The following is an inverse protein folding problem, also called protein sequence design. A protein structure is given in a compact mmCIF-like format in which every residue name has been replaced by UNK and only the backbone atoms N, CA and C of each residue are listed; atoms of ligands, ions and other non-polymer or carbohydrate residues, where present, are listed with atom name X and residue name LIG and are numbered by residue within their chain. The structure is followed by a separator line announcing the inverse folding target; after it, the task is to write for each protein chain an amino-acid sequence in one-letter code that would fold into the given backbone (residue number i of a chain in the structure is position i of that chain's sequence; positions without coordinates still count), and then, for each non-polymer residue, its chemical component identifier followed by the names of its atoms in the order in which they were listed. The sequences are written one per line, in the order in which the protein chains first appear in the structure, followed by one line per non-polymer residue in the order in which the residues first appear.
data_IF_101398135587
#
_entry.id   IF_101398135587
#
_cell.length_a   1.000
_cell.length_b   1.000
_cell.length_c   1.000
_cell.angle_alpha   90.00
_cell.angle_beta   90.00
_cell.angle_gamma   90.00
#
_symmetry.space_group_name_H-M   'P 1'
#
loop_
_entity.id
_entity.type
_entity.pdbx_description
1 polymer ?
#
# COMPACT_ATOMS: atom_id res chain seq x y z
N UNK A 1 2.50 7.60 20.18
CA UNK A 1 1.34 7.73 19.41
C UNK A 1 0.06 8.68 20.44
N UNK A 2 -0.44 9.31 20.04
CA UNK A 2 -0.97 10.72 20.77
C UNK A 2 -2.88 9.44 21.07
N UNK A 3 -2.65 8.78 21.75
CA UNK A 3 -4.24 8.33 22.04
C UNK A 3 -5.01 9.54 22.89
N UNK A 4 -6.41 9.29 22.55
CA UNK A 4 -7.26 10.55 22.53
C UNK A 4 -8.76 9.77 23.17
N UNK A 5 -9.01 10.41 24.20
CA UNK A 5 -10.18 9.43 24.85
C UNK A 5 -12.00 10.46 24.79
N UNK A 6 -12.48 10.14 24.75
CA UNK A 6 -14.12 10.45 24.82
C UNK A 6 -14.80 10.00 26.01
N UNK A 7 -14.91 10.59 27.01
CA UNK A 7 -15.65 10.42 28.09
C UNK A 7 -17.16 10.08 27.88
N UNK A 8 -17.48 9.06 28.76
CA UNK A 8 -18.85 8.39 28.75
C UNK A 8 -19.39 9.53 29.57
N UNK A 9 -20.62 9.02 29.24
CA UNK A 9 -22.08 9.69 29.29
C UNK A 9 -23.33 8.95 29.67
N UNK A 10 -24.35 9.04 30.89
CA UNK A 10 -25.33 8.53 30.92
C UNK A 10 -26.81 9.07 29.62
N UNK A 11 -26.18 10.93 29.76
CA UNK A 11 -27.12 11.10 28.69
C UNK A 11 -27.01 10.55 26.99
N UNK A 12 -28.33 9.95 26.85
CA UNK A 12 -28.45 9.57 25.43
C UNK A 12 -28.28 10.52 24.47
N UNK A 13 -28.44 11.87 24.25
CA UNK A 13 -27.75 13.21 23.24
C UNK A 13 -26.35 12.98 23.15
N UNK A 14 -26.27 12.79 24.30
CA UNK A 14 -24.83 13.03 24.13
C UNK A 14 -23.88 11.46 23.60
N UNK A 15 -24.44 10.62 23.87
CA UNK A 15 -24.26 9.16 23.36
C UNK A 15 -23.98 9.43 22.03
N UNK A 16 -25.59 9.71 21.52
CA UNK A 16 -25.49 9.53 20.11
C UNK A 16 -24.82 10.61 19.41
N UNK A 17 -24.22 11.81 19.98
CA UNK A 17 -23.00 12.75 19.09
C UNK A 17 -21.86 11.66 19.19
N UNK A 18 -21.56 11.02 20.34
CA UNK A 18 -20.25 10.64 20.44
C UNK A 18 -20.59 8.68 19.11
N UNK A 19 -21.31 8.61 19.02
CA UNK A 19 -21.55 7.31 18.10
C UNK A 19 -21.50 7.72 17.00
N UNK A 20 -21.99 9.32 16.24
CA UNK A 20 -22.03 10.22 15.03
C UNK A 20 -20.64 10.23 14.59
N UNK A 21 -19.61 10.90 15.75
CA UNK A 21 -18.12 10.73 15.70
C UNK A 21 -17.30 9.85 15.51
N UNK A 22 -17.43 8.81 16.01
CA UNK A 22 -16.95 7.61 15.88
C UNK A 22 -17.22 6.48 14.40
N UNK A 23 -18.49 7.44 14.49
CA UNK A 23 -18.73 6.91 13.05
C UNK A 23 -18.02 7.58 11.56
N UNK A 24 -17.90 8.94 11.96
CA UNK A 24 -17.17 9.35 10.88
C UNK A 24 -15.86 9.16 10.77
N UNK A 25 -15.19 8.76 12.01
CA UNK A 25 -13.67 7.88 11.94
C UNK A 25 -13.78 7.18 11.38
N UNK A 26 -14.61 5.79 11.49
CA UNK A 26 -14.68 4.39 11.14
C UNK A 26 -14.79 5.01 9.28
N UNK A 27 -15.86 5.97 8.78
CA UNK A 27 -15.83 6.03 7.30
C UNK A 27 -14.52 6.91 6.87
N UNK A 28 -14.01 7.29 7.43
CA UNK A 28 -12.74 8.04 6.87
C UNK A 28 -11.57 7.17 7.33
N UNK A 29 -11.77 6.07 8.08
CA UNK A 29 -10.74 4.89 7.71
C UNK A 29 -11.02 4.09 6.62
N UNK A 30 -12.08 4.07 6.61
CA UNK A 30 -12.27 2.67 5.54
C UNK A 30 -11.91 3.65 4.15
N UNK A 31 -12.43 4.51 3.76
CA UNK A 31 -12.17 5.32 2.65
C UNK A 31 -10.62 5.62 2.33
N UNK A 32 -9.91 6.12 3.37
CA UNK A 32 -8.48 5.87 3.05
C UNK A 32 -8.00 4.36 2.79
N UNK A 33 -8.51 3.11 3.32
CA UNK A 33 -8.36 2.09 2.95
C UNK A 33 -8.21 1.81 1.82
N UNK A 34 -9.53 2.48 1.21
CA UNK A 34 -9.98 2.01 -0.35
C UNK A 34 -9.03 2.95 -1.48
N UNK A 35 -8.43 4.04 -1.04
CA UNK A 35 -8.17 4.84 -1.84
C UNK A 35 -7.06 4.11 -1.85
N UNK A 36 -5.91 3.80 -1.09
CA UNK A 36 -4.33 3.26 -0.92
C UNK A 36 -4.61 1.87 -1.44
N UNK A 37 -5.85 1.37 -1.67
CA UNK A 37 -5.87 -0.14 -2.27
C UNK A 37 -5.99 0.31 -3.95
N UNK A 38 -6.73 1.19 -4.22
CA UNK A 38 -6.92 2.15 -5.67
C UNK A 38 -5.41 2.46 -6.31
N UNK A 39 -4.48 3.14 -5.18
CA UNK A 39 -3.23 3.85 -5.49
C UNK A 39 -2.16 2.11 -6.09
N UNK A 40 -2.19 1.41 -5.15
CA UNK A 40 -1.80 0.20 -5.30
C UNK A 40 -2.27 -0.70 -6.48
N UNK A 41 -3.49 -0.62 -6.66
CA UNK A 41 -3.53 -1.17 -8.14
C UNK A 41 -3.34 -0.32 -9.29
N UNK A 42 -3.22 0.62 -9.53
CA UNK A 42 -2.89 1.73 -10.63
C UNK A 42 -1.16 1.80 -10.81
N UNK A 43 -0.74 1.63 -9.26
CA UNK A 43 0.71 1.21 -9.35
C UNK A 43 1.41 0.19 -10.15
N UNK A 44 0.76 -1.20 -9.72
CA UNK A 44 0.47 -2.28 -10.41
C UNK A 44 -0.06 -2.21 -12.07
N UNK A 45 -0.79 -1.75 -12.34
CA UNK A 45 -1.04 -1.20 -13.83
C UNK A 45 0.22 -0.43 -14.53
N UNK A 46 0.80 0.39 -13.78
CA UNK A 46 2.17 0.95 -14.53
C UNK A 46 3.29 0.36 -14.34
N UNK A 47 3.70 -0.72 -13.47
CA UNK A 47 4.46 -1.57 -13.51
C UNK A 47 4.30 -2.76 -14.64
N UNK A 48 3.43 -2.95 -14.94
CA UNK A 48 2.96 -4.13 -16.09
C UNK A 48 3.60 -3.44 -16.97
N UNK A 49 2.61 -2.14 -17.40
CA UNK A 49 2.77 -1.64 -18.86
C UNK A 49 4.37 -1.15 -19.15
N UNK A 50 5.17 -0.41 -18.03
CA UNK A 50 6.30 -0.29 -18.12
C UNK A 50 7.33 -1.22 -18.34
N UNK A 51 6.82 -3.08 -18.12
CA UNK A 51 7.19 -4.32 -17.88
C UNK A 51 7.00 -4.49 -19.14
N UNK A 52 5.91 -4.31 -20.14
CA UNK A 52 5.92 -4.51 -21.31
C UNK A 52 6.60 -4.03 -22.50
N UNK A 53 6.60 -2.66 -22.14
CA UNK A 53 7.30 -1.78 -23.06
C UNK A 53 8.73 -2.02 -22.77
N UNK A 54 9.77 -2.39 -21.80
CA UNK A 54 11.04 -2.85 -22.01
C UNK A 54 10.88 -4.31 -22.20
N UNK A 55 10.29 -4.91 -22.27
CA UNK A 55 10.32 -6.52 -23.51
C UNK A 55 10.05 -6.48 -24.71
N UNK A 56 9.14 -5.65 -25.06
CA UNK A 56 9.27 -5.33 -26.35
C UNK A 56 10.21 -4.54 -26.86
N UNK A 57 10.68 -3.53 -26.15
CA UNK A 57 12.29 -2.76 -26.28
C UNK A 57 13.27 -3.71 -26.34
N UNK A 58 13.21 -4.49 -24.97
CA UNK A 58 14.92 -5.74 -25.44
C UNK A 58 14.22 -6.68 -26.35
N UNK A 59 13.61 -7.22 -26.88
CA UNK A 59 13.13 -7.95 -27.63
C UNK A 59 13.81 -7.17 -29.44
N UNK A 60 14.10 -5.87 -29.32
CA UNK A 60 14.04 -5.17 -30.96
C UNK A 60 15.25 -4.30 -31.18
N UNK A 61 16.46 -4.45 -29.61
CA UNK A 61 17.10 -4.28 -29.65
C UNK A 61 18.17 -4.93 -30.37
N UNK A 62 18.51 -4.51 -31.22
CA UNK A 62 19.97 -4.61 -32.04
C UNK A 62 21.07 -3.75 -31.66
N UNK A 63 20.56 -2.76 -30.67
CA UNK A 63 21.04 -1.49 -30.98
C UNK A 63 22.02 -1.02 -29.94
N UNK A 64 23.51 -1.57 -29.91
CA UNK A 64 24.60 -0.71 -29.13
C UNK A 64 24.44 -0.68 -27.79
N UNK A 65 25.69 0.29 -27.16
CA UNK A 65 26.23 0.36 -25.72
C UNK A 65 24.91 1.36 -25.19
N UNK A 66 24.20 2.67 -25.69
CA UNK A 66 23.30 3.50 -25.89
C UNK A 66 22.10 2.96 -25.14
N UNK A 67 21.05 1.45 -25.17
CA UNK A 67 20.60 0.72 -24.77
C UNK A 67 20.68 0.81 -23.31
N UNK A 68 22.03 0.31 -22.65
CA UNK A 68 22.09 -0.07 -21.36
C UNK A 68 21.54 0.90 -20.25
N UNK A 69 21.80 2.10 -20.33
CA UNK A 69 21.40 3.30 -19.45
C UNK A 69 19.93 3.63 -19.19
N UNK A 70 19.24 3.36 -20.42
CA UNK A 70 17.61 2.95 -20.77
C UNK A 70 17.17 1.54 -19.44
N UNK A 71 17.33 0.95 -19.75
CA UNK A 71 17.49 -0.24 -19.53
C UNK A 71 17.95 -0.46 -17.55
N UNK A 72 18.94 0.09 -16.77
CA UNK A 72 19.20 0.63 -16.13
C UNK A 72 18.13 1.67 -15.18
N UNK A 73 17.36 2.38 -15.85
CA UNK A 73 16.50 3.39 -15.41
C UNK A 73 15.54 2.52 -15.63
N UNK A 74 14.64 1.68 -16.33
CA UNK A 74 13.68 0.70 -16.18
C UNK A 74 13.71 0.23 -14.92
N UNK A 75 15.15 -0.54 -14.62
CA UNK A 75 14.97 -1.15 -13.61
C UNK A 75 15.51 -0.96 -12.17
N UNK A 76 15.55 0.84 -12.04
CA UNK A 76 15.40 1.13 -10.78
C UNK A 76 14.28 1.76 -10.79
N UNK A 77 12.80 2.36 -12.04
CA UNK A 77 11.76 1.97 -11.25
C UNK A 77 11.12 1.60 -10.52
N UNK A 78 11.19 -0.06 -11.82
CA UNK A 78 10.68 -1.13 -11.14
C UNK A 78 10.48 -1.06 -9.58
N UNK A 79 12.02 -1.36 -9.51
CA UNK A 79 12.43 -1.43 -8.02
C UNK A 79 11.70 -0.08 -7.15
N UNK A 80 11.39 0.64 -7.73
CA UNK A 80 10.77 1.96 -6.82
C UNK A 80 9.41 1.88 -6.59
N UNK A 81 8.96 0.87 -7.77
CA UNK A 81 7.34 0.58 -7.73
C UNK A 81 7.32 -0.66 -6.94
N UNK A 82 8.01 -1.07 -6.37
CA UNK A 82 8.03 -2.53 -5.31
C UNK A 82 8.03 -1.77 -4.09
N UNK A 83 9.19 -0.77 -3.79
CA UNK A 83 8.86 -0.30 -2.57
C UNK A 83 8.08 0.38 -2.15
N UNK A 84 7.39 0.93 -3.47
CA UNK A 84 6.11 2.19 -3.07
C UNK A 84 4.82 1.08 -2.85
N UNK A 85 4.66 -0.28 -3.53
CA UNK A 85 3.56 -1.07 -3.51
C UNK A 85 3.74 -1.30 -1.71
N UNK A 86 4.79 -2.09 -1.77
CA UNK A 86 5.04 -2.42 -0.10
C UNK A 86 5.18 -1.58 0.89
N UNK A 87 5.26 -0.47 0.71
CA UNK A 87 4.75 0.79 1.76
C UNK A 87 3.47 1.23 1.58
N UNK A 88 2.63 1.10 1.00
CA UNK A 88 1.35 1.61 0.55
C UNK A 88 0.27 0.41 1.17
N UNK A 89 1.00 -1.30 0.79
CA UNK A 89 0.36 -2.36 1.53
C UNK A 89 0.50 -2.27 3.39
N UNK A 90 2.09 -1.97 3.86
CA UNK A 90 1.61 -1.71 5.09
C UNK A 90 0.59 -0.50 5.79
N UNK A 91 0.75 0.52 4.91
CA UNK A 91 -0.30 1.87 5.44
C UNK A 91 -1.65 1.61 5.04
N UNK A 92 -2.44 0.64 4.22
CA UNK A 92 -3.68 0.16 3.68
C UNK A 92 -4.03 -0.83 4.93
N UNK A 93 -2.78 -1.90 6.18
CA UNK A 93 -3.50 -2.66 6.59
C UNK A 93 -3.39 -1.85 7.83
N UNK A 94 -2.71 -0.71 8.28
CA UNK A 94 -2.50 0.15 9.55
C UNK A 94 -4.11 0.96 9.28
N UNK A 95 -4.38 1.09 8.12
CA UNK A 95 -5.97 2.38 7.85
C UNK A 95 -7.11 1.04 8.36
N UNK A 96 -7.06 -0.26 7.76
CA UNK A 96 -8.31 -1.53 7.54
C UNK A 96 -8.02 -1.46 9.70
N UNK A 97 -7.03 -1.91 10.18
CA UNK A 97 -6.74 -2.18 11.37
C UNK A 97 -7.63 -0.92 12.36
N UNK A 98 -6.98 0.35 11.98
CA UNK A 98 -7.62 1.52 12.55
C UNK A 98 -9.37 1.48 12.68
N UNK A 99 -10.24 1.10 11.31
CA UNK A 99 -11.43 1.00 11.32
C UNK A 99 -12.02 0.15 12.07
N UNK A 100 -11.61 -1.46 12.39
CA UNK A 100 -11.59 -2.51 12.99
C UNK A 100 -11.95 -1.49 14.50
N UNK A 101 -11.03 -0.93 15.02
CA UNK A 101 -10.87 -0.05 16.24
C UNK A 101 -11.75 0.54 16.72
N UNK A 102 -12.31 1.36 15.32
CA UNK A 102 -13.62 2.19 15.86
C UNK A 102 -14.80 1.63 15.62
N UNK A 103 -14.73 0.38 14.79
CA UNK A 103 -16.10 -0.44 14.86
C UNK A 103 -16.34 -1.23 16.75
N UNK A 104 -14.90 -1.85 16.96
CA UNK A 104 -15.75 -2.05 17.95
C UNK A 104 -15.95 -1.21 19.32
N UNK A 105 -15.41 0.42 18.72
CA UNK A 105 -15.34 1.48 19.97
C UNK A 105 -16.92 1.91 19.31
N UNK A 106 -17.59 2.06 18.92
CA UNK A 106 -18.82 2.26 18.47
C UNK A 106 -19.83 1.50 18.87
N UNK A 107 -19.18 -0.10 18.40
CA UNK A 107 -20.24 -1.66 19.69
C UNK A 107 -20.16 -1.16 21.35
N UNK A 108 -18.69 -0.51 21.79
CA UNK A 108 -18.54 -0.51 23.16
C UNK A 108 -19.50 0.66 23.70
N UNK A 109 -19.97 1.66 23.03
CA UNK A 109 -20.36 2.86 23.44
C UNK A 109 -22.20 2.25 23.54
N UNK A 110 -22.34 1.92 22.56
CA UNK A 110 -23.83 1.40 22.42
C UNK A 110 -23.80 0.28 23.64
N UNK A 111 -23.44 -0.93 23.97
CA UNK A 111 -23.32 -1.43 25.32
C UNK A 111 -23.11 -0.96 26.37
N UNK A 112 -21.97 0.18 26.47
CA UNK A 112 -21.96 0.64 27.92
C UNK A 112 -21.85 1.91 27.48
N UNK A 113 -22.91 2.84 27.64
CA UNK A 113 -22.45 4.24 27.16
C UNK A 113 -21.94 4.74 28.22
N UNK A 114 -22.12 4.60 29.41
CA UNK A 114 -20.86 5.45 30.48
C UNK A 114 -19.86 5.02 31.00
N UNK A 115 -19.40 4.41 29.69
CA UNK A 115 -17.60 3.99 29.85
C UNK A 115 -17.16 5.03 28.58
N UNK A 116 -15.77 5.99 29.49
CA UNK A 116 -14.94 6.23 28.48
C UNK A 116 -14.26 5.78 27.34
N UNK A 117 -14.17 5.89 26.54
CA UNK A 117 -13.41 5.53 25.14
C UNK A 117 -11.99 5.67 25.29
N UNK A 118 -11.11 5.09 25.01
CA UNK A 118 -9.69 5.83 24.42
C UNK A 118 -9.84 5.34 23.26
N UNK A 119 -9.55 6.08 22.28
CA UNK A 119 -8.98 5.82 20.17
C UNK A 119 -7.63 6.18 20.13
N UNK A 120 -7.13 5.84 18.92
CA UNK A 120 -6.19 6.76 18.56
C UNK A 120 -6.28 6.63 17.07
N UNK A 121 -5.88 8.01 16.48
CA UNK A 121 -6.29 8.28 15.15
C UNK A 121 -6.21 7.15 13.97
N UNK A 122 -4.50 6.90 14.20
CA UNK A 122 -4.08 5.63 13.19
C UNK A 122 -3.34 4.87 13.84
N UNK A 123 -3.54 3.53 13.63
CA UNK A 123 -2.96 2.11 14.68
C UNK A 123 -1.44 1.95 13.69
N UNK A 124 -0.40 2.26 14.24
CA UNK A 124 0.85 2.03 13.75
C UNK A 124 1.14 0.90 14.24
N UNK A 125 0.44 -0.18 15.17
CA UNK A 125 0.76 -1.45 15.09
C UNK A 125 0.08 -2.34 14.70
N UNK A 126 -1.31 -2.17 13.81
CA UNK A 126 -1.35 -2.82 12.31
C UNK A 126 -0.93 -2.75 11.26
N UNK A 127 -0.07 -1.34 11.45
CA UNK A 127 0.95 -1.21 10.05
C UNK A 127 2.09 -2.08 10.34
N UNK A 128 2.89 -1.90 11.52
CA UNK A 128 3.99 -3.05 12.02
C UNK A 128 3.43 -4.57 11.07
N UNK A 129 2.30 -4.66 11.79
CA UNK A 129 1.90 -6.51 11.49
C UNK A 129 1.31 -6.40 10.06
N UNK A 130 1.20 -5.95 9.43
CA UNK A 130 1.44 -6.23 7.88
C UNK A 130 2.35 -7.19 7.67
N UNK A 131 1.49 -8.48 7.23
CA UNK A 131 2.73 -9.51 6.43
C UNK A 131 3.67 -9.13 5.55
N UNK A 132 4.88 -9.60 5.63
CA UNK A 132 6.30 -9.52 4.62
C UNK A 132 5.65 -9.61 3.16
N UNK A 133 4.77 -10.60 2.86
CA UNK A 133 4.82 -11.17 1.61
C UNK A 133 3.30 -11.70 2.11
N UNK A 134 2.35 -10.63 0.67
CA UNK A 134 1.36 -10.40 0.23
C UNK A 134 1.62 -10.51 -1.45
N UNK A 135 0.45 -11.51 -2.04
CA UNK A 135 0.51 -11.63 -3.75
C UNK A 135 0.88 -10.65 -4.23
N UNK A 136 0.14 -9.48 -4.11
CA UNK A 136 0.40 -7.94 -5.17
C UNK A 136 2.07 -8.05 -4.96
N UNK A 137 2.40 -7.52 -3.83
CA UNK A 137 4.07 -7.35 -3.74
C UNK A 137 5.08 -8.41 -4.34
N UNK A 138 4.91 -9.68 -4.18
CA UNK A 138 4.80 -10.55 -5.02
C UNK A 138 5.12 -10.77 -6.67
N UNK A 139 3.88 -9.99 -7.13
CA UNK A 139 4.03 -9.85 -8.36
C UNK A 139 5.06 -8.58 -9.37
N UNK A 140 5.59 -7.61 -7.84
CA UNK A 140 6.33 -6.69 -8.25
C UNK A 140 7.79 -7.29 -8.19
N UNK A 141 8.24 -8.49 -7.39
CA UNK A 141 9.14 -9.36 -7.22
C UNK A 141 9.62 -10.00 -8.34
N UNK A 142 8.18 -10.49 -9.11
CA UNK A 142 8.54 -10.84 -9.97
C UNK A 142 9.21 -9.95 -11.21
N UNK A 143 8.48 -9.02 -11.36
CA UNK A 143 8.53 -8.16 -12.61
C UNK A 143 9.79 -7.27 -12.90
N UNK A 144 10.23 -7.36 -11.13
CA UNK A 144 11.85 -6.71 -10.87
C UNK A 144 12.99 -7.71 -11.52
N UNK A 145 12.03 -8.88 -10.96
CA UNK A 145 13.24 -10.45 -11.35
C UNK A 145 13.61 -10.27 -12.85
N UNK A 146 12.44 -9.97 -13.53
CA UNK A 146 11.94 -10.69 -14.80
C UNK A 146 12.69 -9.15 -15.47
N UNK A 147 12.80 -8.04 -15.50
CA UNK A 147 13.52 -6.63 -15.30
C UNK A 147 15.42 -6.65 -15.67
N UNK A 148 15.64 -7.48 -14.79
CA UNK A 148 17.21 -7.57 -14.28
C UNK A 148 17.33 -8.88 -15.34
N UNK A 149 16.65 -10.17 -15.21
CA UNK A 149 17.06 -11.12 -16.17
C UNK A 149 17.10 -10.85 -17.51
N UNK A 150 15.97 -10.13 -18.46
CA UNK A 150 16.23 -9.31 -19.32
C UNK A 150 17.54 -8.25 -19.93
N UNK A 151 18.16 -7.49 -18.61
CA UNK A 151 19.01 -6.49 -19.01
C UNK A 151 20.22 -7.00 -18.99
N UNK A 152 20.39 -8.23 -18.11
CA UNK A 152 21.20 -9.30 -18.40
C UNK A 152 21.42 -10.27 -19.66
N UNK A 153 20.66 -10.75 -20.35
CA UNK A 153 20.37 -11.07 -21.74
C UNK A 153 20.69 -10.17 -22.66
N UNK A 154 20.44 -9.14 -22.30
CA UNK A 154 20.47 -7.73 -23.12
C UNK A 154 21.67 -7.75 -23.23
N UNK A 155 21.96 -7.44 -22.08
CA UNK A 155 23.72 -6.87 -22.25
C UNK A 155 24.81 -8.09 -23.01
N UNK A 156 24.54 -9.08 -22.45
CA UNK A 156 25.50 -10.43 -23.01
C UNK A 156 25.55 -10.39 -24.96
N UNK A 157 24.32 -10.35 -25.37
CA UNK A 157 24.07 -10.01 -26.53
C UNK A 157 24.65 -8.81 -27.06
N UNK A 158 24.58 -7.49 -26.60
CA UNK A 158 25.76 -6.25 -26.69
C UNK A 158 26.80 -6.70 -27.20
N UNK A 159 27.51 -7.33 -25.92
CA UNK A 159 29.14 -7.62 -25.96
C UNK A 159 29.29 -8.51 -27.05
N UNK A 160 28.56 -9.42 -27.18
CA UNK A 160 28.80 -10.86 -28.02
C UNK A 160 28.85 -10.54 -29.66
N UNK A 161 28.25 -9.13 -29.90
CA UNK A 161 28.25 -8.79 -31.23
C UNK A 161 28.61 -7.50 -31.52
N UNK A 162 29.48 -7.04 -30.95
CA UNK A 162 30.24 -5.85 -30.87
C UNK A 162 31.75 -6.34 -30.63
#
# INVERSE_FOLDING_TARGET
MEEYTLKGSANSGINDTRIAFLTKLFDNAAEKGTHLSEMRQRNLNYALIIFVAYLTFGTRITEGINSLPVSVAIVCVMIFFCLLDRRLHQISHGWKTTKFMFMEKINQVINDPTMDIAYVRYDKKGEDAAKKFTLQPMIHYFLVVGCIIQFIFSGILIFSNG
#
